data_IF_247190459118
#
_entry.id   IF_247190459118
#
_cell.length_a   1.000
_cell.length_b   1.000
_cell.length_c   1.000
_cell.angle_alpha   90.00
_cell.angle_beta   90.00
_cell.angle_gamma   90.00
#
_symmetry.space_group_name_H-M   'P 1'
#
loop_
_entity.id
_entity.type
_entity.pdbx_description
1 polymer ?
#
# COMPACT_ATOMS: atom_id res chain seq x y z
N UNK A 1 6.67 14.06 23.97
CA UNK A 1 6.24 12.90 23.60
C UNK A 1 4.61 12.74 23.65
N UNK A 2 4.18 13.08 22.02
CA UNK A 2 2.32 12.99 22.35
C UNK A 2 2.08 11.79 22.53
N UNK A 3 1.26 11.70 23.89
CA UNK A 3 0.51 10.50 24.03
C UNK A 3 -0.46 10.34 22.55
N UNK A 4 -0.79 9.47 21.94
CA UNK A 4 -1.66 9.24 21.18
C UNK A 4 -2.86 8.83 22.18
N UNK A 5 -3.68 9.77 22.05
CA UNK A 5 -5.38 10.02 22.73
C UNK A 5 -5.74 8.79 23.07
N UNK A 6 -5.94 7.65 23.53
CA UNK A 6 -6.25 6.56 24.16
C UNK A 6 -8.34 5.89 23.62
N UNK A 7 -8.21 7.49 22.77
CA UNK A 7 -9.67 7.14 21.36
C UNK A 7 -9.46 7.11 20.29
N UNK A 8 -7.91 7.33 19.98
CA UNK A 8 -7.64 6.92 18.58
C UNK A 8 -7.74 5.28 18.14
N UNK A 9 -8.51 5.11 16.98
CA UNK A 9 -8.65 4.07 16.80
C UNK A 9 -7.57 3.47 15.91
N UNK A 10 -7.25 1.83 15.76
CA UNK A 10 -6.39 0.98 15.27
C UNK A 10 -6.49 1.26 13.85
N UNK A 11 -6.12 1.22 12.87
CA UNK A 11 -6.19 1.45 11.15
C UNK A 11 -5.63 0.11 10.79
N UNK A 12 -6.35 -0.54 9.90
CA UNK A 12 -5.53 -1.63 8.83
C UNK A 12 -6.28 -1.51 7.78
N UNK A 13 -4.92 -1.12 6.60
CA UNK A 13 -5.64 -1.54 5.38
C UNK A 13 -5.07 -3.06 4.80
N UNK A 14 -6.07 -3.71 4.39
CA UNK A 14 -5.85 -5.03 3.58
C UNK A 14 -5.90 -4.51 2.16
N UNK A 15 -5.05 -5.01 1.87
CA UNK A 15 -4.55 -4.31 0.03
C UNK A 15 -3.99 -5.97 -0.68
N UNK A 16 -5.38 -6.31 -0.97
CA UNK A 16 -4.82 -7.80 -2.20
C UNK A 16 -4.32 -7.64 -3.26
N UNK A 17 -3.28 -7.97 -4.07
CA UNK A 17 -2.57 -7.64 -5.20
C UNK A 17 -3.52 -8.07 -6.11
N UNK A 18 -3.27 -7.77 -7.33
CA UNK A 18 -4.37 -7.99 -8.19
C UNK A 18 -5.80 -8.60 -8.30
N UNK A 19 -6.53 -8.27 -7.21
CA UNK A 19 -8.23 -8.37 -7.02
C UNK A 19 -8.93 -7.88 -7.38
N UNK A 20 -9.44 -8.15 -8.68
CA UNK A 20 -10.73 -7.02 -9.29
C UNK A 20 -12.00 -7.59 -8.47
N UNK A 21 -12.90 -6.75 -8.32
CA UNK A 21 -13.87 -6.12 -7.81
C UNK A 21 -15.29 -7.29 -8.24
N UNK A 22 -15.26 -7.87 -10.26
CA UNK A 22 -15.82 -9.06 -10.96
C UNK A 22 -15.25 -10.32 -10.09
N UNK A 23 -14.31 -10.33 -9.25
CA UNK A 23 -14.17 -11.97 -8.50
C UNK A 23 -14.61 -11.77 -7.11
N UNK A 24 -14.97 -11.03 -6.83
CA UNK A 24 -16.12 -11.34 -5.56
C UNK A 24 -17.64 -11.39 -5.34
N UNK A 25 -17.82 -12.34 -4.74
CA UNK A 25 -19.33 -12.63 -5.24
C UNK A 25 -20.69 -11.31 -4.41
N UNK A 26 -19.98 -10.17 -3.72
CA UNK A 26 -20.57 -9.34 -3.83
C UNK A 26 -20.84 -8.12 -4.92
N UNK A 27 -20.07 -8.45 -5.87
CA UNK A 27 -20.44 -7.70 -7.62
C UNK A 27 -20.35 -9.19 -8.36
N UNK A 28 -21.29 -9.91 -8.49
CA UNK A 28 -21.57 -10.86 -9.54
C UNK A 28 -20.87 -12.13 -9.45
N UNK A 29 -20.08 -12.41 -8.76
CA UNK A 29 -19.15 -14.16 -8.95
C UNK A 29 -19.70 -15.09 -7.86
N UNK A 30 -19.72 -15.77 -8.91
CA UNK A 30 -20.87 -17.28 -8.07
C UNK A 30 -20.04 -18.60 -8.22
N UNK A 31 -18.99 -18.31 -8.40
CA UNK A 31 -18.02 -19.81 -8.58
C UNK A 31 -16.98 -19.88 -7.10
N UNK A 32 -16.60 -18.54 -6.47
CA UNK A 32 -16.23 -18.14 -5.61
C UNK A 32 -16.99 -18.03 -4.19
N UNK A 33 -16.39 -18.59 -2.79
CA UNK A 33 -17.46 -17.78 -1.71
C UNK A 33 -16.50 -16.75 -1.11
N UNK A 34 -16.88 -16.44 -0.50
CA UNK A 34 -16.42 -15.62 0.52
C UNK A 34 -16.61 -14.84 1.34
N UNK A 35 -17.05 -15.93 2.56
CA UNK A 35 -18.21 -15.68 3.81
C UNK A 35 -17.63 -14.47 4.77
N UNK A 36 -16.28 -14.31 5.24
CA UNK A 36 -16.04 -13.30 5.47
C UNK A 36 -16.03 -11.99 4.82
N UNK A 37 -15.31 -12.05 3.69
CA UNK A 37 -15.65 -10.65 3.07
C UNK A 37 -16.75 -10.43 2.72
N UNK A 38 -18.01 -11.22 2.59
CA UNK A 38 -19.33 -10.75 2.68
C UNK A 38 -19.79 -10.63 3.90
N UNK A 39 -19.74 -11.22 5.16
CA UNK A 39 -19.40 -10.62 6.20
C UNK A 39 -19.47 -8.87 6.25
N UNK A 40 -18.13 -8.59 6.61
CA UNK A 40 -17.51 -7.26 6.41
C UNK A 40 -17.97 -6.35 5.90
N UNK A 41 -18.53 -6.78 4.64
CA UNK A 41 -19.04 -5.99 3.49
C UNK A 41 -20.29 -5.91 4.09
N UNK A 42 -21.14 -7.03 4.98
CA UNK A 42 -22.25 -6.51 5.40
C UNK A 42 -22.45 -4.96 6.44
N UNK A 43 -21.55 -5.42 7.01
CA UNK A 43 -21.02 -4.20 8.20
C UNK A 43 -20.50 -2.98 7.77
N UNK A 44 -20.12 -2.93 6.52
CA UNK A 44 -19.62 -1.76 5.92
C UNK A 44 -19.98 -1.06 4.87
N UNK A 45 -19.07 0.44 4.80
CA UNK A 45 -19.38 0.77 3.42
C UNK A 45 -18.71 0.42 2.65
N UNK A 46 -19.37 0.22 1.42
CA UNK A 46 -19.10 -0.83 0.12
C UNK A 46 -18.93 0.13 -1.10
N UNK A 47 -18.08 0.47 -1.00
CA UNK A 47 -18.04 1.47 -2.78
C UNK A 47 -17.53 1.08 -4.08
N UNK A 48 -19.10 0.58 -4.83
CA UNK A 48 -19.31 -0.14 -5.68
C UNK A 48 -18.55 0.41 -6.85
N UNK A 49 -17.99 1.54 -6.88
CA UNK A 49 -17.89 2.70 -8.45
C UNK A 49 -15.81 2.93 -8.10
N UNK A 50 -15.25 2.32 -7.37
CA UNK A 50 -14.06 2.80 -6.96
C UNK A 50 -13.14 2.16 -8.17
N UNK A 51 -12.50 3.09 -8.64
CA UNK A 51 -11.58 3.21 -9.84
C UNK A 51 -10.11 3.37 -9.31
N UNK A 52 -9.39 2.34 -9.96
CA UNK A 52 -7.69 2.41 -9.46
C UNK A 52 -7.52 3.87 -10.67
N UNK A 53 -6.81 4.74 -10.92
CA UNK A 53 -6.41 5.74 -11.77
C UNK A 53 -5.37 5.27 -12.69
N UNK A 54 -4.34 4.27 -12.15
CA UNK A 54 -3.56 3.87 -12.67
C UNK A 54 -3.48 1.72 -11.70
N UNK A 55 -4.09 1.03 -12.35
CA UNK A 55 -3.91 -0.07 -11.81
C UNK A 55 -2.87 -1.10 -12.47
N UNK A 56 -1.65 -0.56 -12.02
CA UNK A 56 -0.25 -1.26 -12.32
C UNK A 56 0.34 -1.15 -10.61
N UNK A 57 1.08 -2.35 -10.54
CA UNK A 57 1.52 -2.42 -9.01
C UNK A 57 2.34 -1.44 -8.23
N UNK A 58 3.41 -0.76 -8.75
CA UNK A 58 3.92 0.40 -8.01
C UNK A 58 2.91 1.32 -8.30
N UNK A 59 2.48 1.85 -9.73
CA UNK A 59 1.65 3.07 -9.31
C UNK A 59 0.54 2.95 -8.55
N UNK A 60 -0.34 2.19 -8.10
CA UNK A 60 -0.95 1.44 -7.41
C UNK A 60 -0.79 1.78 -5.66
N UNK A 61 0.34 1.50 -5.53
CA UNK A 61 0.94 1.12 -4.05
C UNK A 61 1.25 2.82 -3.85
N UNK A 62 2.18 3.49 -5.22
CA UNK A 62 2.75 4.75 -4.66
C UNK A 62 1.15 5.51 -4.55
N UNK A 63 0.71 5.33 -5.26
CA UNK A 63 -0.72 6.23 -5.17
C UNK A 63 -1.07 6.15 -3.50
N UNK A 64 -1.83 4.61 -3.15
CA UNK A 64 -2.43 3.85 -1.64
C UNK A 64 -1.10 4.53 -0.62
N UNK A 65 -0.10 4.67 -0.85
CA UNK A 65 1.02 5.58 0.26
C UNK A 65 0.48 6.85 0.19
N UNK A 66 0.78 7.92 -0.83
CA UNK A 66 1.11 9.20 -0.74
C UNK A 66 -0.02 10.03 -1.25
N UNK A 67 -1.12 9.17 -1.37
CA UNK A 67 -2.32 10.28 -2.07
C UNK A 67 -2.13 11.16 -3.36
N UNK A 68 -1.16 10.96 -4.09
CA UNK A 68 -0.90 11.80 -4.94
C UNK A 68 -0.76 10.94 -6.27
N UNK A 69 -1.04 11.58 -7.54
CA UNK A 69 -1.04 10.87 -8.91
C UNK A 69 0.55 10.74 -9.52
N UNK A 70 0.19 9.49 -9.99
CA UNK A 70 1.63 8.36 -10.56
C UNK A 70 2.40 10.19 -11.66
N UNK A 71 2.17 10.49 -12.18
CA UNK A 71 2.56 11.80 -12.78
C UNK A 71 3.07 12.75 -12.34
N UNK A 72 2.51 13.00 -10.70
CA UNK A 72 3.48 13.46 -9.90
C UNK A 72 4.14 13.25 -9.36
N UNK A 73 4.09 11.74 -8.81
CA UNK A 73 5.15 11.04 -8.33
C UNK A 73 6.37 11.05 -8.83
N UNK A 74 5.65 10.24 -10.20
CA UNK A 74 6.25 9.80 -11.08
C UNK A 74 6.64 8.11 -11.27
N UNK A 75 6.16 7.69 -10.56
CA UNK A 75 5.66 6.30 -10.90
C UNK A 75 4.51 5.62 -11.87
N UNK A 76 5.20 5.60 -12.90
CA UNK A 76 4.37 5.38 -13.97
C UNK A 76 4.63 4.02 -15.03
N UNK A 77 5.72 3.35 -13.89
CA UNK A 77 5.59 1.97 -14.67
C UNK A 77 6.39 1.07 -13.31
N UNK A 78 6.45 0.08 -12.86
CA UNK A 78 6.95 -1.10 -11.83
C UNK A 78 8.22 -1.05 -11.52
N UNK A 79 9.66 0.05 -12.76
CA UNK A 79 10.75 -0.15 -12.34
C UNK A 79 10.95 1.21 -11.51
N UNK A 80 10.48 2.07 -10.97
CA UNK A 80 10.18 2.70 -10.30
C UNK A 80 10.38 3.16 -8.93
N UNK A 81 11.25 3.95 -8.15
CA UNK A 81 11.71 3.55 -7.14
C UNK A 81 11.03 4.98 -6.49
N UNK A 82 10.21 5.36 -4.74
CA UNK A 82 9.70 6.13 -4.13
C UNK A 82 10.63 7.14 -4.09
N UNK A 83 11.10 8.58 -4.21
CA UNK A 83 11.88 9.86 -3.82
C UNK A 83 11.42 9.88 -2.22
N UNK A 84 12.85 9.66 -1.53
CA UNK A 84 12.78 10.04 -0.35
C UNK A 84 12.09 11.65 0.59
N UNK A 85 11.45 12.07 -0.49
CA UNK A 85 10.83 13.70 -0.37
C UNK A 85 9.28 13.29 -0.39
N UNK A 86 9.48 12.15 -0.68
CA UNK A 86 7.32 11.92 -0.32
C UNK A 86 7.12 11.83 0.48
N UNK A 87 6.12 12.04 1.46
CA UNK A 87 5.23 12.03 2.53
C UNK A 87 4.33 10.97 2.36
N UNK A 88 4.49 10.25 3.15
CA UNK A 88 3.28 8.61 3.10
C UNK A 88 2.02 8.74 4.15
N UNK A 89 1.44 8.01 3.69
CA UNK A 89 0.31 7.53 4.94
C UNK A 89 0.73 7.22 6.14
N UNK A 90 2.48 6.53 5.82
CA UNK A 90 3.27 5.66 7.37
C UNK A 90 3.51 7.18 7.98
N UNK A 91 4.23 7.61 7.24
CA UNK A 91 4.79 9.26 7.88
C UNK A 91 3.71 9.64 8.77
N UNK A 92 2.55 10.10 7.81
CA UNK A 92 1.28 11.00 8.92
C UNK A 92 1.00 10.54 9.67
N UNK A 93 0.82 8.73 9.88
CA UNK A 93 0.13 8.41 11.28
C UNK A 93 1.72 7.93 12.26
N UNK A 94 2.77 8.11 11.45
CA UNK A 94 3.83 8.48 12.65
C UNK A 94 4.29 10.09 13.56
N UNK A 95 4.19 10.27 12.17
CA UNK A 95 3.83 12.24 12.86
C UNK A 95 2.27 11.73 13.55
N UNK A 96 1.47 11.46 14.39
CA UNK A 96 0.25 11.78 14.80
C UNK A 96 0.07 10.79 16.15
N UNK A 97 1.40 9.83 16.38
CA UNK A 97 1.82 9.28 17.15
C UNK A 97 1.15 7.37 17.39
N UNK A 98 1.15 7.62 16.14
CA UNK A 98 0.96 5.81 15.56
C UNK A 98 2.06 5.06 15.37
N UNK A 99 1.99 3.66 16.20
CA UNK A 99 2.96 2.35 15.32
C UNK A 99 2.35 2.28 13.98
N UNK A 100 3.57 2.21 13.17
CA UNK A 100 3.17 1.76 11.99
C UNK A 100 3.98 0.33 11.19
N UNK A 101 3.15 -0.19 10.57
CA UNK A 101 3.15 -1.35 10.34
C UNK A 101 3.32 -1.92 8.77
N UNK A 102 3.80 -2.34 7.93
CA UNK A 102 3.88 -2.90 6.90
C UNK A 102 4.01 -4.38 6.85
N UNK A 103 3.16 -5.38 6.24
CA UNK A 103 2.98 -6.56 6.11
C UNK A 103 3.07 -7.03 4.60
N UNK A 104 4.20 -7.92 3.53
CA UNK A 104 4.06 -8.36 2.66
C UNK A 104 4.48 -7.70 1.45
N UNK A 105 3.44 -7.52 0.74
CA UNK A 105 5.01 -6.68 -0.86
C UNK A 105 4.86 -5.31 -1.04
N UNK A 106 6.13 -4.92 -0.97
CA UNK A 106 6.60 -3.41 -1.25
C UNK A 106 6.38 -3.07 -2.91
N UNK A 107 7.22 -3.34 -3.58
CA UNK A 107 7.32 -2.83 -4.71
C UNK A 107 7.63 -1.48 -4.71
N UNK A 108 7.96 -0.40 -4.24
CA UNK A 108 8.44 0.62 -4.48
C UNK A 108 9.71 0.90 -4.11
N UNK A 109 10.50 -0.15 -4.17
CA UNK A 109 12.26 0.44 -3.87
C UNK A 109 12.85 0.01 -4.86
N UNK A 110 12.54 -0.97 -6.35
CA UNK A 110 13.34 -1.75 -7.76
C UNK A 110 13.59 -0.06 -7.81
N UNK A 111 14.67 0.01 -8.12
CA UNK A 111 15.74 0.82 -9.03
C UNK A 111 15.72 0.20 -10.44
N UNK A 112 16.04 1.49 -11.65
CA UNK A 112 16.08 0.79 -12.86
C UNK A 112 17.17 0.12 -13.22
N UNK A 113 16.85 -1.23 -13.58
CA UNK A 113 17.95 -2.05 -14.60
C UNK A 113 18.96 -1.04 -15.44
N UNK A 114 20.16 -0.36 -15.10
CA UNK A 114 21.26 -1.49 -14.64
C UNK A 114 21.86 -1.54 -13.11
N UNK A 115 20.93 -0.91 -11.78
CA UNK A 115 21.56 -1.00 -10.72
C UNK A 115 21.35 -2.48 -10.13
N UNK A 116 20.90 -3.07 -10.28
CA UNK A 116 20.52 -4.49 -9.73
C UNK A 116 21.93 -5.60 -9.28
N UNK A 117 22.77 -5.22 -10.11
CA UNK A 117 23.93 -5.53 -10.72
C UNK A 117 25.20 -5.46 -9.29
N UNK A 118 24.22 -4.43 -8.75
CA UNK A 118 24.95 -3.21 -7.50
C UNK A 118 24.23 -3.87 -5.93
N UNK A 119 22.91 -4.42 -6.07
CA UNK A 119 22.45 -4.70 -4.74
C UNK A 119 22.56 -6.23 -4.39
N UNK A 120 23.17 -5.94 -3.29
CA UNK A 120 23.88 -7.85 -2.90
C UNK A 120 22.85 -8.46 -2.32
N UNK A 121 21.37 -8.20 -2.60
CA UNK A 121 20.52 -8.50 -1.68
C UNK A 121 19.13 -8.54 -2.72
N UNK A 122 18.36 -9.53 -2.40
CA UNK A 122 16.71 -9.70 -3.12
C UNK A 122 16.36 -8.57 -3.39
N UNK A 123 15.64 -8.49 -4.39
CA UNK A 123 14.87 -7.36 -4.83
C UNK A 123 13.67 -7.01 -4.64
N UNK A 124 13.70 -7.67 -3.51
CA UNK A 124 12.65 -7.25 -2.39
C UNK A 124 12.88 -6.70 -1.12
N UNK A 125 14.35 -6.34 -1.04
CA UNK A 125 14.72 -5.71 -0.03
C UNK A 125 14.69 -4.75 0.08
N UNK A 126 14.53 -3.86 1.17
CA UNK A 126 13.85 -2.51 0.84
C UNK A 126 14.96 -2.29 2.65
N UNK A 127 16.21 -1.11 2.44
CA UNK A 127 16.92 -0.92 3.82
C UNK A 127 15.69 -0.10 4.85
N UNK A 128 15.97 -0.11 5.75
CA UNK A 128 15.67 0.85 7.14
C UNK A 128 16.11 2.59 6.86
N UNK A 129 15.06 2.90 7.46
CA UNK A 129 14.88 4.14 7.48
C UNK A 129 14.00 4.74 6.37
N UNK A 130 14.49 5.71 5.41
CA UNK A 130 13.25 6.76 4.71
C UNK A 130 12.92 5.68 3.46
N UNK A 131 13.59 4.61 3.01
CA UNK A 131 12.98 3.72 2.20
C UNK A 131 11.61 2.60 2.47
N UNK A 132 11.37 3.24 3.59
CA UNK A 132 9.85 2.27 4.17
C UNK A 132 9.08 3.43 4.79
N UNK A 133 9.23 4.76 4.05
CA UNK A 133 8.40 5.60 4.35
C UNK A 133 7.32 5.65 5.44
N UNK A 134 7.95 5.66 6.38
CA UNK A 134 7.21 5.87 7.73
C UNK A 134 7.03 4.68 8.75
N UNK A 135 7.45 3.38 8.09
CA UNK A 135 6.80 2.38 8.91
C UNK A 135 7.55 1.96 9.44
N UNK A 136 7.50 1.79 11.01
CA UNK A 136 8.50 1.21 11.98
C UNK A 136 8.74 -0.65 11.72
N UNK A 137 7.78 -1.05 12.00
CA UNK A 137 7.59 -2.35 11.93
C UNK A 137 7.61 -2.92 10.32
N UNK A 138 8.26 -3.97 9.74
CA UNK A 138 8.21 -4.24 8.44
C UNK A 138 8.71 -6.11 8.11
N UNK A 139 8.05 -6.75 7.93
CA UNK A 139 7.61 -7.92 7.18
C UNK A 139 7.46 -8.10 5.82
#
# INVERSE_FOLDING_TARGET
MNQVNKTSPNVVVLFPDQLRALSLPLFGEQQIETPNIDRLAADSLVLENAISNCPVCTPARAMLLTGRYPQTTGHLINTTRTRHSEISIGDTFARAGYKTAWVGKWHLHTGLWPALDRMPQHPDWVPEGRDRLGFDYWR
#
